data_IF_974561015488
#
_entry.id   IF_974561015488
#
_cell.length_a   1.000
_cell.length_b   1.000
_cell.length_c   1.000
_cell.angle_alpha   90.00
_cell.angle_beta   90.00
_cell.angle_gamma   90.00
#
_symmetry.space_group_name_H-M   'P 1'
#
loop_
_entity.id
_entity.type
_entity.pdbx_description
1 polymer ?
#
# COMPACT_ATOMS: atom_id res chain seq x y z
N UNK A 1 21.38 80.71 17.92
CA UNK A 1 22.28 79.56 17.58
C UNK A 1 21.58 78.34 18.22
N UNK A 2 21.45 76.99 17.87
CA UNK A 2 20.94 76.24 17.95
C UNK A 2 21.12 75.22 19.29
N UNK A 3 20.53 74.37 20.25
CA UNK A 3 20.87 73.57 21.18
C UNK A 3 20.15 72.47 20.37
N UNK A 4 21.53 71.36 20.06
CA UNK A 4 21.18 70.01 20.00
C UNK A 4 20.89 69.16 21.01
N UNK A 5 19.70 68.51 21.38
CA UNK A 5 19.53 67.44 22.26
C UNK A 5 19.51 66.35 21.31
N UNK A 6 20.85 65.46 21.71
CA UNK A 6 20.74 63.70 21.36
C UNK A 6 19.79 63.16 22.11
N UNK A 7 18.87 62.50 21.42
CA UNK A 7 18.01 61.04 22.17
C UNK A 7 18.65 60.08 21.48
N UNK A 8 19.00 59.61 22.86
CA UNK A 8 19.66 57.75 22.57
C UNK A 8 18.74 56.93 22.57
N UNK A 9 18.11 57.29 21.00
CA UNK A 9 16.98 55.86 21.44
C UNK A 9 17.56 53.68 21.42
N UNK A 10 17.77 53.83 22.45
CA UNK A 10 18.12 52.26 22.67
C UNK A 10 16.71 51.20 21.59
N UNK A 11 17.34 50.43 20.84
CA UNK A 11 16.56 49.76 20.09
C UNK A 11 16.60 48.24 21.25
N UNK A 12 15.92 48.07 21.93
CA UNK A 12 16.13 46.42 22.48
C UNK A 12 15.29 45.91 21.49
N UNK A 13 15.98 45.04 20.78
CA UNK A 13 15.77 44.16 19.62
C UNK A 13 15.70 42.68 20.85
N UNK A 14 14.57 42.55 21.03
CA UNK A 14 14.25 41.17 21.51
C UNK A 14 13.78 40.23 20.79
N UNK A 15 14.88 39.14 20.57
CA UNK A 15 14.94 38.13 19.76
C UNK A 15 13.95 36.97 20.18
N UNK A 16 13.13 36.77 19.85
CA UNK A 16 11.62 35.55 20.10
C UNK A 16 12.53 34.29 19.10
N UNK A 17 13.32 34.20 20.49
CA UNK A 17 13.23 32.36 20.54
C UNK A 17 12.20 31.79 20.14
N UNK A 18 11.94 31.85 18.65
CA UNK A 18 10.59 30.28 18.65
C UNK A 18 11.18 29.05 19.74
N UNK A 19 10.24 28.56 19.98
CA UNK A 19 10.80 27.12 20.57
C UNK A 19 11.01 26.37 19.10
N UNK A 20 12.23 26.02 18.43
CA UNK A 20 12.04 24.47 17.35
C UNK A 20 10.97 23.87 17.90
N UNK A 21 9.71 23.30 16.83
CA UNK A 21 9.06 22.22 16.70
C UNK A 21 9.86 21.40 16.83
N UNK A 22 9.75 20.38 17.83
CA UNK A 22 10.32 19.23 18.28
C UNK A 22 9.70 18.66 17.06
N UNK A 23 10.47 18.05 16.14
CA UNK A 23 9.82 17.03 14.67
C UNK A 23 9.30 15.74 15.65
N UNK A 24 8.08 15.93 15.97
CA UNK A 24 7.54 14.55 16.74
C UNK A 24 8.06 13.20 15.54
N UNK A 25 9.08 11.80 15.78
CA UNK A 25 9.33 11.15 15.00
C UNK A 25 8.74 10.37 15.39
N UNK A 26 7.35 9.71 14.34
CA UNK A 26 6.90 7.98 15.08
C UNK A 26 8.13 7.17 14.37
N UNK A 27 7.74 5.85 14.80
CA UNK A 27 8.13 4.98 14.61
C UNK A 27 7.24 3.98 14.42
N UNK A 28 6.90 3.11 13.44
CA UNK A 28 5.86 2.07 13.60
C UNK A 28 6.63 0.80 14.51
N UNK A 29 5.48 0.31 15.42
CA UNK A 29 5.67 -0.95 15.32
C UNK A 29 6.77 -2.08 15.25
N UNK A 30 7.66 -2.51 15.91
CA UNK A 30 8.76 -3.28 14.79
C UNK A 30 7.61 -4.93 14.61
N UNK A 31 6.87 -5.26 15.57
CA UNK A 31 6.26 -6.45 15.82
C UNK A 31 4.81 -5.80 16.08
N UNK A 32 3.55 -7.02 15.02
CA UNK A 32 2.35 -6.91 15.08
C UNK A 32 1.90 -7.83 16.10
N UNK A 33 0.64 -7.33 17.23
CA UNK A 33 -0.06 -8.57 17.17
C UNK A 33 -0.61 -9.46 16.83
N UNK A 34 -0.06 -10.24 16.91
CA UNK A 34 -0.95 -12.11 15.75
C UNK A 34 -0.63 -11.94 14.76
N UNK A 35 1.00 -11.25 14.79
CA UNK A 35 1.48 -11.33 13.35
C UNK A 35 1.55 -13.07 13.02
N UNK A 36 2.49 -13.36 11.81
CA UNK A 36 2.46 -14.59 11.66
C UNK A 36 4.14 -14.94 12.55
N UNK A 37 3.90 -16.23 12.99
CA UNK A 37 4.97 -16.52 14.07
C UNK A 37 5.83 -17.02 13.45
N UNK A 38 7.36 -16.30 13.06
CA UNK A 38 8.63 -16.77 12.71
C UNK A 38 8.12 -16.17 11.20
N UNK A 39 7.27 -15.57 10.64
CA UNK A 39 6.98 -15.24 9.19
C UNK A 39 7.13 -13.69 9.33
N UNK A 40 6.35 -13.65 10.54
CA UNK A 40 6.13 -11.87 10.24
C UNK A 40 5.01 -11.09 9.39
N UNK A 41 5.09 -9.94 9.21
CA UNK A 41 4.34 -8.90 8.33
C UNK A 41 4.74 -8.71 7.18
N UNK A 42 5.06 -9.60 6.34
CA UNK A 42 5.49 -9.93 4.66
C UNK A 42 4.18 -8.79 4.01
N UNK A 43 4.76 -8.10 2.69
CA UNK A 43 4.36 -7.04 1.68
C UNK A 43 3.09 -6.69 2.27
N UNK A 44 3.23 -5.82 3.41
CA UNK A 44 2.51 -5.11 3.91
C UNK A 44 1.77 -4.46 2.93
N UNK A 45 0.15 -4.33 2.68
CA UNK A 45 -0.28 -3.28 2.07
C UNK A 45 -1.25 -2.44 2.74
N UNK A 46 -1.50 -1.00 2.96
CA UNK A 46 -2.66 0.00 4.01
C UNK A 46 -3.13 0.29 2.80
N UNK A 47 -4.51 0.24 2.94
CA UNK A 47 -5.75 1.07 2.43
C UNK A 47 -5.92 2.06 3.88
N UNK A 48 -6.34 3.40 3.10
CA UNK A 48 -6.90 4.66 4.01
C UNK A 48 -8.16 4.71 3.67
N UNK A 49 -9.19 4.82 4.38
CA UNK A 49 -10.67 4.55 4.40
C UNK A 49 -11.57 5.47 5.60
N UNK A 50 -12.04 6.41 4.99
CA UNK A 50 -13.06 6.98 6.57
C UNK A 50 -12.09 7.43 7.33
N UNK A 51 -10.75 8.06 7.16
CA UNK A 51 -10.09 8.73 8.32
C UNK A 51 -8.79 7.40 8.94
N UNK A 52 -9.45 5.82 8.82
CA UNK A 52 -8.90 5.07 9.26
C UNK A 52 -7.93 4.42 8.41
N UNK A 53 -6.41 3.09 9.11
CA UNK A 53 -5.85 3.00 8.03
C UNK A 53 -5.79 1.19 7.78
N UNK A 54 -5.76 0.65 6.81
CA UNK A 54 -6.29 -1.12 7.43
C UNK A 54 -4.63 -1.61 6.09
N UNK A 55 -4.11 -2.01 7.50
CA UNK A 55 -3.08 -3.22 7.10
C UNK A 55 -3.43 -4.71 6.53
N UNK A 56 -3.17 -5.04 5.59
CA UNK A 56 -2.81 -6.45 5.11
C UNK A 56 -1.80 -6.90 5.01
N UNK A 57 -1.30 -8.07 5.01
CA UNK A 57 -0.32 -8.93 4.84
C UNK A 57 0.16 -10.50 4.58
N UNK A 58 1.09 -10.45 3.78
CA UNK A 58 1.12 -12.08 3.08
C UNK A 58 0.75 -13.29 4.08
N UNK A 59 0.22 -14.10 3.76
CA UNK A 59 0.16 -15.36 4.35
C UNK A 59 1.13 -16.48 4.34
N UNK A 60 1.78 -17.02 5.31
CA UNK A 60 2.38 -17.93 5.51
C UNK A 60 1.96 -19.24 4.43
N UNK A 61 3.10 -19.78 3.79
CA UNK A 61 2.64 -20.89 2.83
C UNK A 61 1.54 -21.95 3.64
N UNK A 62 2.02 -22.31 4.73
CA UNK A 62 1.16 -23.42 5.16
C UNK A 62 0.26 -23.01 6.11
N UNK A 63 -0.16 -21.87 5.92
CA UNK A 63 -1.76 -21.49 6.49
C UNK A 63 -2.39 -20.84 5.54
N UNK A 64 -3.63 -20.89 5.83
CA UNK A 64 -4.86 -20.44 4.90
C UNK A 64 -5.27 -19.07 6.27
N UNK A 65 -5.68 -18.38 5.17
CA UNK A 65 -6.46 -16.81 5.50
C UNK A 65 -5.44 -15.47 5.73
N UNK A 66 -6.30 -14.34 5.45
CA UNK A 66 -5.92 -13.23 5.62
C UNK A 66 -5.49 -12.92 6.41
N UNK A 67 -4.55 -12.11 7.06
CA UNK A 67 -5.05 -10.98 8.62
C UNK A 67 -4.73 -9.43 8.16
N UNK A 68 -5.92 -8.74 9.05
CA UNK A 68 -5.83 -7.55 9.08
C UNK A 68 -5.86 -6.85 10.22
N UNK A 69 -5.03 -5.73 10.13
CA UNK A 69 -5.44 -4.56 11.24
C UNK A 69 -5.61 -3.22 11.03
N UNK A 70 -6.67 -2.34 12.10
CA UNK A 70 -6.70 -1.14 12.05
C UNK A 70 -6.05 -0.13 12.26
N UNK A 71 -5.91 1.06 11.98
CA UNK A 71 -5.25 1.72 12.85
C UNK A 71 -5.81 3.43 12.70
N UNK A 72 -5.90 4.61 13.56
CA UNK A 72 -6.40 5.90 13.25
C UNK A 72 -5.36 6.99 13.09
N UNK A 73 -3.39 6.20 13.41
CA UNK A 73 -2.90 7.12 13.06
C UNK A 73 -1.23 6.19 12.20
N UNK A 74 -1.54 5.42 12.14
CA UNK A 74 -0.42 4.77 11.20
C UNK A 74 0.59 3.32 12.53
N UNK A 75 0.23 3.97 13.84
CA UNK A 75 1.50 4.03 15.00
C UNK A 75 0.61 2.63 15.21
N UNK A 76 -0.49 2.80 15.96
CA UNK A 76 -1.30 2.09 16.88
C UNK A 76 -2.11 1.21 16.59
N UNK A 77 -1.89 -0.46 16.31
CA UNK A 77 -2.48 -1.20 15.23
C UNK A 77 -3.24 -2.01 16.11
N UNK A 78 -4.66 -2.42 15.84
CA UNK A 78 -5.66 -3.01 16.55
C UNK A 78 -5.86 -4.58 15.37
N UNK A 79 -5.58 -6.03 15.54
CA UNK A 79 -5.51 -6.80 14.90
C UNK A 79 -7.57 -7.01 14.64
N UNK A 80 -7.82 -7.05 13.47
CA UNK A 80 -8.82 -7.29 12.85
C UNK A 80 -9.50 -8.44 12.58
N UNK A 81 -8.73 -9.29 12.75
CA UNK A 81 -9.17 -11.16 12.69
C UNK A 81 -8.39 -11.60 11.11
N UNK A 82 -8.61 -12.57 10.99
CA UNK A 82 -8.68 -13.29 9.42
C UNK A 82 -10.03 -12.43 9.39
N UNK A 83 -9.73 -11.88 7.52
CA UNK A 83 -10.46 -11.22 7.06
C UNK A 83 -10.70 -11.55 5.55
N UNK A 84 -10.33 -13.01 5.46
CA UNK A 84 -10.90 -13.70 4.41
C UNK A 84 -10.00 -15.32 4.94
N UNK A 85 -10.90 -16.13 4.81
CA UNK A 85 -10.89 -17.76 5.25
C UNK A 85 -11.12 -18.87 4.21
N UNK A 86 -11.20 -18.47 2.81
CA UNK A 86 -11.09 -18.91 1.97
C UNK A 86 -10.32 -20.37 1.66
N UNK A 87 -10.47 -21.74 1.95
CA UNK A 87 -8.95 -22.68 1.51
C UNK A 87 -8.52 -22.04 0.44
N UNK A 88 -9.01 -21.31 -0.69
CA UNK A 88 -7.89 -20.62 -1.92
C UNK A 88 -7.04 -19.62 -1.37
N UNK A 89 -6.98 -19.28 -0.96
CA UNK A 89 -6.04 -18.01 0.13
C UNK A 89 -4.86 -18.69 0.89
N UNK A 90 -4.73 -20.18 0.90
CA UNK A 90 -3.70 -20.86 1.49
C UNK A 90 -1.99 -19.78 0.79
N UNK A 91 -1.12 -19.97 1.69
CA UNK A 91 -0.30 -18.95 1.10
C UNK A 91 -0.65 -17.84 0.23
N UNK A 92 -1.83 -17.14 0.56
CA UNK A 92 -2.41 -15.65 0.01
C UNK A 92 -0.66 -15.18 0.13
N UNK A 93 -0.13 -14.39 -1.00
CA UNK A 93 0.96 -13.51 -1.30
C UNK A 93 0.26 -11.89 -1.75
N UNK A 94 0.85 -11.04 -0.81
CA UNK A 94 0.42 -9.75 -1.20
C UNK A 94 -0.30 -9.29 -1.77
N UNK A 95 -1.37 -9.49 -0.38
CA UNK A 95 -2.84 -8.92 -0.47
C UNK A 95 -3.31 -7.64 -0.51
N UNK A 96 -3.92 -6.53 -1.93
CA UNK A 96 -3.60 -5.20 -2.14
C UNK A 96 -5.32 -4.76 -1.92
N UNK A 97 -5.97 -4.12 -1.25
CA UNK A 97 -7.09 -3.78 -1.02
C UNK A 97 -7.62 -2.35 -1.66
N UNK A 98 -8.52 -2.14 -2.49
CA UNK A 98 -9.13 -1.08 -3.15
C UNK A 98 -10.38 -1.38 -2.69
N UNK A 99 -10.95 0.63 -2.59
CA UNK A 99 -12.57 0.58 -2.24
C UNK A 99 -12.76 1.37 -3.40
N UNK A 100 -14.27 0.61 -3.91
CA UNK A 100 -14.81 1.34 -5.33
C UNK A 100 -16.35 0.99 -4.82
N UNK A 101 -17.36 2.05 -5.65
CA UNK A 101 -18.87 1.73 -5.19
C UNK A 101 -19.47 1.13 -4.49
N UNK A 102 -19.12 1.32 -2.83
CA UNK A 102 -19.66 0.73 -2.12
C UNK A 102 -19.06 -0.75 -1.47
N UNK A 103 -17.75 -0.97 -2.27
CA UNK A 103 -17.50 -2.57 -1.87
C UNK A 103 -15.61 -2.38 -1.62
N UNK A 104 -14.83 -3.12 -1.18
CA UNK A 104 -13.96 -3.61 -0.96
C UNK A 104 -13.20 -4.56 -1.72
N UNK A 105 -12.54 -4.36 -2.50
CA UNK A 105 -12.16 -5.85 -3.64
C UNK A 105 -10.42 -5.98 -3.13
N UNK A 106 -10.13 -7.27 -2.74
CA UNK A 106 -9.03 -8.18 -2.32
C UNK A 106 -8.53 -8.58 -3.85
N UNK A 107 -7.27 -8.24 -3.87
CA UNK A 107 -6.32 -8.87 -4.80
C UNK A 107 -4.75 -9.03 -4.67
N UNK A 108 -5.18 -10.98 -4.39
CA UNK A 108 -4.02 -11.55 -4.12
C UNK A 108 -3.60 -12.66 -4.85
N UNK A 109 -2.42 -13.22 -4.97
CA UNK A 109 -1.88 -14.39 -5.60
C UNK A 109 -1.67 -15.31 -4.74
N UNK A 110 -2.28 -15.92 -4.12
CA UNK A 110 -1.90 -17.90 -3.20
C UNK A 110 -0.93 -18.22 -4.05
N UNK A 111 0.42 -18.94 -2.88
CA UNK A 111 0.94 -19.94 -3.68
C UNK A 111 1.90 -19.35 -4.97
N UNK A 112 1.49 -18.01 -5.44
CA UNK A 112 2.49 -17.73 -6.60
C UNK A 112 1.58 -17.67 -8.17
N UNK A 113 0.65 -18.81 -7.68
CA UNK A 113 -0.26 -19.40 -8.74
C UNK A 113 -1.01 -18.35 -9.99
N UNK A 114 -0.95 -17.36 -9.84
CA UNK A 114 -2.06 -16.32 -10.05
C UNK A 114 -3.02 -15.50 -9.23
N UNK A 115 -3.61 -14.41 -9.69
CA UNK A 115 -4.86 -13.32 -8.73
C UNK A 115 -5.76 -14.16 -8.52
N UNK A 116 -6.47 -14.24 -7.64
CA UNK A 116 -8.07 -14.12 -7.01
C UNK A 116 -7.85 -12.99 -7.24
N UNK A 117 -10.03 -12.54 -6.95
CA UNK A 117 -10.45 -11.88 -6.78
C UNK A 117 -11.60 -11.82 -5.74
N UNK A 118 -11.22 -11.03 -4.18
CA UNK A 118 -12.38 -11.34 -3.37
C UNK A 118 -12.88 -10.07 -3.16
N UNK A 119 -13.88 -9.87 -2.52
CA UNK A 119 -15.09 -8.81 -2.33
C UNK A 119 -15.78 -8.39 -1.00
N UNK A 120 -15.61 -7.61 -0.14
CA UNK A 120 -15.91 -7.45 1.39
C UNK A 120 -16.73 -6.02 0.89
N UNK A 121 -18.00 -5.71 1.85
CA UNK A 121 -18.78 -4.43 1.98
C UNK A 121 -18.00 -3.31 2.76
N UNK A 122 -16.55 -4.43 4.07
CA UNK A 122 -16.29 -4.06 5.02
C UNK A 122 -14.40 -4.33 4.97
N UNK A 123 -13.40 -3.00 4.95
CA UNK A 123 -12.09 -3.24 4.90
C UNK A 123 -11.74 -4.18 5.90
N UNK A 124 -12.15 -4.57 7.13
CA UNK A 124 -11.87 -5.65 8.03
C UNK A 124 -12.81 -7.18 7.77
N UNK A 125 -13.33 -7.39 6.09
CA UNK A 125 -14.18 -8.41 6.10
C UNK A 125 -15.68 -8.62 6.41
N UNK A 126 -16.22 -10.20 5.84
CA UNK A 126 -15.43 -10.85 5.76
C UNK A 126 -15.23 -10.84 4.18
N UNK A 127 -14.17 -11.02 3.60
CA UNK A 127 -13.95 -11.42 2.21
C UNK A 127 -14.19 -12.47 1.01
N UNK A 128 -14.90 -12.21 0.41
CA UNK A 128 -15.53 -13.73 -0.09
C UNK A 128 -14.85 -14.18 -1.77
N UNK A 129 -14.27 -14.82 -2.21
CA UNK A 129 -13.83 -15.05 -3.34
C UNK A 129 -15.08 -14.69 -4.81
N UNK A 130 -14.91 -14.12 -5.63
CA UNK A 130 -15.40 -13.52 -7.03
C UNK A 130 -14.79 -13.94 -7.85
N UNK A 131 -13.82 -14.60 -8.15
CA UNK A 131 -13.44 -14.86 -9.76
C UNK A 131 -12.74 -16.16 -9.40
N UNK A 132 -12.48 -17.04 -10.26
CA UNK A 132 -11.12 -18.01 -10.47
C UNK A 132 -9.99 -17.36 -10.47
N UNK A 133 -8.64 -18.35 -10.40
CA UNK A 133 -8.21 -17.82 -10.31
C UNK A 133 -7.46 -17.47 -11.86
N UNK A 134 -6.87 -15.81 -12.19
CA UNK A 134 -6.51 -14.91 -13.55
C UNK A 134 -5.60 -15.64 -14.36
N UNK A 135 -4.63 -16.85 -13.94
CA UNK A 135 -3.79 -16.91 -14.08
C UNK A 135 -2.43 -15.77 -14.49
N UNK A 136 -2.67 -14.67 -13.60
CA UNK A 136 -1.39 -13.58 -13.64
C UNK A 136 -0.46 -14.99 -12.96
N UNK A 137 0.72 -13.57 -12.44
CA UNK A 137 1.98 -13.88 -11.31
C UNK A 137 1.79 -14.10 -10.45
N UNK A 138 2.32 -12.52 -9.34
CA UNK A 138 2.30 -12.26 -8.15
C UNK A 138 2.08 -10.61 -8.20
N UNK A 139 1.84 -9.85 -6.81
CA UNK A 139 2.53 -8.39 -6.99
C UNK A 139 1.08 -8.06 -7.28
N UNK A 140 0.15 -7.71 -7.07
CA UNK A 140 -1.34 -7.47 -7.81
C UNK A 140 -1.08 -5.95 -7.28
N UNK A 141 -1.24 -4.69 -8.42
CA UNK A 141 -1.46 -3.93 -7.56
C UNK A 141 -2.69 -2.80 -8.74
N UNK A 142 -3.43 -2.62 -7.81
CA UNK A 142 -4.68 -1.88 -8.83
C UNK A 142 -4.19 -0.47 -8.75
N UNK A 143 -4.32 0.70 -9.67
CA UNK A 143 -4.41 2.14 -9.58
C UNK A 143 -5.78 2.31 -10.51
N UNK A 144 -6.73 3.79 -10.13
CA UNK A 144 -7.62 4.25 -10.57
C UNK A 144 -7.20 5.43 -11.07
N UNK A 145 -7.09 5.77 -12.42
CA UNK A 145 -6.66 7.47 -12.64
C UNK A 145 -7.61 8.20 -12.63
N UNK A 146 -7.72 9.57 -13.19
CA UNK A 146 -8.50 10.97 -12.97
C UNK A 146 -9.93 10.54 -14.06
N UNK A 147 -9.49 9.72 -14.93
CA UNK A 147 -11.00 9.63 -15.94
C UNK A 147 -11.84 8.33 -15.83
N UNK A 148 -11.15 7.60 -14.92
CA UNK A 148 -12.09 6.35 -13.68
C UNK A 148 -11.74 4.82 -14.96
N UNK A 149 -10.37 4.91 -15.79
CA UNK A 149 -9.66 4.07 -15.82
C UNK A 149 -9.08 3.18 -14.84
N UNK A 150 -9.22 2.21 -15.07
CA UNK A 150 -8.79 1.08 -14.09
C UNK A 150 -7.40 0.31 -14.70
N UNK A 151 -6.44 0.16 -13.70
CA UNK A 151 -5.31 -0.60 -14.45
C UNK A 151 -5.31 -1.48 -13.16
N UNK A 152 -4.44 -2.97 -13.67
CA UNK A 152 -3.64 -3.45 -12.94
C UNK A 152 -2.08 -4.00 -13.22
N UNK A 153 -0.93 -3.89 -12.25
CA UNK A 153 0.17 -3.89 -12.16
C UNK A 153 0.23 -5.68 -11.85
N UNK A 154 1.66 -5.90 -12.19
CA UNK A 154 1.90 -7.07 -11.86
C UNK A 154 3.20 -7.32 -12.15
N UNK A 155 3.92 -8.47 -11.22
CA UNK A 155 4.98 -8.88 -11.37
C UNK A 155 5.58 -9.76 -12.70
N UNK A 156 6.92 -9.30 -14.02
CA UNK A 156 7.12 -10.43 -14.34
C UNK A 156 9.02 -10.18 -14.45
N UNK A 157 9.13 -11.33 -15.00
CA UNK A 157 10.68 -11.60 -14.92
C UNK A 157 11.32 -10.37 -15.83
N UNK A 158 12.18 -9.66 -15.47
CA UNK A 158 13.04 -8.70 -16.24
C UNK A 158 11.98 -6.95 -16.53
N UNK A 159 10.90 -7.12 -15.42
CA UNK A 159 9.40 -6.67 -16.40
C UNK A 159 8.42 -6.29 -15.54
N UNK A 160 7.56 -5.09 -15.10
CA UNK A 160 6.39 -4.68 -15.14
C UNK A 160 5.44 -5.01 -15.62
N UNK A 161 3.97 -5.37 -16.01
CA UNK A 161 3.43 -5.59 -16.69
C UNK A 161 2.19 -4.77 -16.08
N UNK A 162 1.55 -4.07 -17.39
CA UNK A 162 0.15 -3.17 -17.07
C UNK A 162 -1.06 -4.21 -17.70
N UNK A 163 -2.27 -4.08 -17.07
CA UNK A 163 -3.40 -4.83 -18.16
C UNK A 163 -4.44 -3.61 -17.38
N UNK A 164 -5.33 -3.18 -18.84
CA UNK A 164 -6.17 -2.13 -18.22
C UNK A 164 -7.16 -3.18 -18.05
N UNK A 165 -7.93 -2.59 -17.11
CA UNK A 165 -9.13 -3.02 -16.68
C UNK A 165 -10.70 -2.78 -16.89
N UNK A 166 -11.69 -3.27 -17.62
CA UNK A 166 -13.07 -2.72 -17.51
C UNK A 166 -13.96 -2.85 -16.34
N UNK A 167 -13.43 -3.81 -15.58
CA UNK A 167 -14.57 -3.36 -13.78
C UNK A 167 -13.10 -4.27 -13.12
N UNK A 168 -13.28 -4.30 -11.84
CA UNK A 168 -13.18 -4.73 -10.51
C UNK A 168 -12.12 -6.60 -10.90
N UNK A 169 -13.14 -7.19 -11.79
CA UNK A 169 -12.76 -8.50 -11.74
C UNK A 169 -12.22 -8.76 -13.41
N UNK A 170 -12.20 -7.98 -14.37
CA UNK A 170 -11.62 -8.41 -16.08
C UNK A 170 -10.68 -7.44 -16.01
N UNK A 171 -9.39 -8.22 -16.34
CA UNK A 171 -8.39 -7.72 -17.14
C UNK A 171 -8.11 -7.70 -18.47
N UNK A 172 -7.77 -7.19 -19.46
CA UNK A 172 -7.60 -6.75 -20.46
C UNK A 172 -5.38 -7.77 -20.62
N UNK A 173 -5.64 -7.56 -21.82
CA UNK A 173 -4.14 -7.54 -22.40
C UNK A 173 -3.15 -7.02 -22.16
N UNK A 174 -2.27 -7.71 -21.46
CA UNK A 174 -0.99 -7.36 -20.59
C UNK A 174 -0.10 -6.39 -21.29
N UNK A 175 0.37 -5.22 -21.33
CA UNK A 175 1.64 -4.64 -22.02
C UNK A 175 2.34 -4.05 -21.10
N UNK A 176 3.42 -4.14 -21.50
CA UNK A 176 5.12 -4.04 -20.95
C UNK A 176 4.89 -2.28 -20.27
N UNK A 177 5.53 -2.24 -19.14
CA UNK A 177 5.70 -0.66 -18.50
C UNK A 177 6.90 -0.10 -18.97
N UNK A 178 7.94 -0.64 -19.18
CA UNK A 178 9.35 -0.64 -19.63
C UNK A 178 10.09 -0.77 -17.73
N UNK A 179 9.32 -0.73 -16.95
CA UNK A 179 9.85 -0.23 -15.62
C UNK A 179 10.32 -1.44 -15.06
N UNK A 180 11.70 -1.32 -14.88
CA UNK A 180 12.52 -2.63 -14.62
C UNK A 180 13.88 -2.07 -13.61
N UNK A 181 14.25 -3.31 -12.35
CA UNK A 181 15.55 -2.54 -12.43
C UNK A 181 16.52 -3.81 -12.38
N UNK A 182 17.38 -3.40 -13.16
CA UNK A 182 18.91 -3.91 -13.61
C UNK A 182 18.32 -5.36 -14.59
N UNK A 183 16.74 -5.51 -15.24
CA UNK A 183 16.85 -6.88 -16.16
C UNK A 183 16.76 -7.76 -15.19
N UNK A 184 16.37 -8.04 -13.78
CA UNK A 184 16.42 -9.02 -12.69
C UNK A 184 14.60 -9.32 -12.65
N UNK A 185 14.50 -10.13 -11.16
CA UNK A 185 13.29 -9.75 -10.94
C UNK A 185 12.59 -8.91 -10.13
N UNK A 186 11.84 -8.43 -10.85
CA UNK A 186 11.16 -7.03 -10.50
C UNK A 186 9.61 -7.19 -9.88
N UNK A 187 9.14 -6.71 -8.70
CA UNK A 187 8.00 -6.91 -7.98
C UNK A 187 7.49 -5.86 -6.87
N UNK A 188 6.09 -6.05 -6.48
CA UNK A 188 5.74 -4.86 -5.65
C UNK A 188 5.89 -3.88 -6.15
N UNK A 189 5.27 -4.05 -7.16
CA UNK A 189 4.39 -2.62 -8.03
C UNK A 189 3.48 -1.36 -7.26
N UNK A 190 3.87 -0.22 -7.18
CA UNK A 190 2.91 0.83 -6.62
C UNK A 190 2.90 1.72 -7.13
N UNK A 191 1.80 2.24 -7.83
CA UNK A 191 1.59 3.65 -8.79
C UNK A 191 0.72 4.64 -7.99
N UNK A 192 0.91 5.81 -7.94
CA UNK A 192 0.56 7.01 -7.86
C UNK A 192 0.61 7.77 -8.88
N UNK A 193 -0.48 8.85 -8.80
CA UNK A 193 -0.20 9.55 -9.51
C UNK A 193 -0.50 10.88 -8.36
N UNK A 194 0.55 11.90 -8.79
CA UNK A 194 0.70 13.43 -7.82
C UNK A 194 0.83 14.68 -8.99
N UNK A 195 0.51 15.39 -8.99
CA UNK A 195 0.75 16.62 -9.93
C UNK A 195 0.77 16.31 -11.11
N UNK A 196 -0.24 15.95 -11.90
CA UNK A 196 -0.03 15.09 -13.51
C UNK A 196 1.26 14.25 -14.01
N UNK A 197 1.93 13.39 -13.01
CA UNK A 197 3.04 12.77 -13.01
C UNK A 197 2.65 11.70 -12.16
N UNK A 198 3.14 10.35 -12.95
CA UNK A 198 3.15 9.04 -12.55
C UNK A 198 4.08 9.07 -11.91
N UNK A 199 3.92 7.97 -10.41
CA UNK A 199 5.26 7.23 -9.83
C UNK A 199 5.11 5.60 -9.63
N UNK A 200 5.73 5.24 -10.38
CA UNK A 200 6.21 3.68 -9.81
C UNK A 200 7.33 3.14 -8.81
N UNK A 201 6.80 2.69 -7.43
CA UNK A 201 8.20 1.83 -6.78
C UNK A 201 7.68 0.80 -7.18
N UNK A 202 8.95 0.33 -7.14
CA UNK A 202 9.06 -1.59 -7.50
C UNK A 202 10.35 -2.08 -6.64
N UNK A 203 10.16 -3.20 -6.26
CA UNK A 203 11.25 -4.10 -5.44
C UNK A 203 12.66 -4.59 -6.31
N UNK A 204 13.04 -4.96 -6.33
CA UNK A 204 14.41 -6.10 -7.28
C UNK A 204 15.22 -7.10 -6.27
N UNK A 205 15.08 -8.53 -6.61
CA UNK A 205 16.51 -9.08 -6.15
C UNK A 205 17.68 -8.83 -7.01
N UNK A 206 18.56 -8.45 -6.14
CA UNK A 206 20.02 -8.30 -6.91
C UNK A 206 20.45 -9.61 -7.11
N UNK A 207 20.38 -10.30 -8.19
CA UNK A 207 20.68 -11.62 -8.46
C UNK A 207 22.60 -11.57 -7.45
N UNK A 208 22.64 -12.46 -6.44
CA UNK A 208 24.19 -12.38 -6.20
C UNK A 208 25.16 -12.83 -7.15
#
# INVERSE_FOLDING_TARGET
MRKYVKILLVLIVGCLILPASLAQAYQNPQTLSHEWATYGSGDPYILKFKGDYYLYVSTKDSETGIKAWSSPDLVNWTYAGLVATDPVTKGAYAPEVIYWNGYFYMYTSPGGNGHYVLRSESPTGPFTVQTPNKGLSIDGHVFIDDDGQWYFYRAEHGQMVAHPMSDPYSFGAGSNTGASISGGWTEGATVIKRNGKYYMTQLSHLEK
#
